data_IF_564548424366
#
_entry.id   IF_564548424366
#
_cell.length_a   1.000
_cell.length_b   1.000
_cell.length_c   1.000
_cell.angle_alpha   90.00
_cell.angle_beta   90.00
_cell.angle_gamma   90.00
#
_symmetry.space_group_name_H-M   'P 1'
#
loop_
_entity.id
_entity.type
_entity.pdbx_description
1 polymer ?
#
# COMPACT_ATOMS: atom_id res chain seq x y z
N UNK A 1 -39.35 46.52 9.84
CA UNK A 1 -38.84 46.70 10.50
C UNK A 1 -37.72 45.20 10.07
N UNK A 2 -36.41 45.38 10.15
CA UNK A 2 -35.12 44.61 9.34
C UNK A 2 -35.75 43.01 9.66
N UNK A 3 -35.07 42.31 9.20
CA UNK A 3 -34.13 40.87 9.09
C UNK A 3 -33.50 40.46 10.02
N UNK A 4 -32.99 38.97 10.03
CA UNK A 4 -32.58 37.75 11.09
C UNK A 4 -33.04 37.38 11.62
N UNK A 5 -32.87 35.77 11.51
CA UNK A 5 -31.69 34.95 10.87
C UNK A 5 -32.44 33.51 11.26
N UNK A 6 -32.50 33.08 9.84
CA UNK A 6 -32.31 31.65 9.63
C UNK A 6 -30.89 31.15 9.46
N UNK A 7 -30.59 31.25 10.29
CA UNK A 7 -28.87 30.24 10.00
C UNK A 7 -29.24 28.67 10.17
N UNK A 8 -29.45 28.43 8.68
CA UNK A 8 -29.47 26.87 8.02
C UNK A 8 -28.46 26.75 8.46
N UNK A 9 -27.37 25.71 9.89
CA UNK A 9 -26.60 24.67 9.96
C UNK A 9 -26.57 24.15 8.55
N UNK A 10 -25.92 23.84 7.71
CA UNK A 10 -25.75 22.80 6.21
C UNK A 10 -24.95 22.67 6.54
N UNK A 11 -24.86 21.70 7.57
CA UNK A 11 -23.92 20.23 7.90
C UNK A 11 -23.79 19.41 6.89
N UNK A 12 -24.15 19.63 5.24
CA UNK A 12 -24.42 18.63 4.13
C UNK A 12 -22.97 18.99 3.29
N UNK A 13 -22.03 19.54 4.06
CA UNK A 13 -20.57 19.94 2.98
C UNK A 13 -19.76 19.12 3.67
N UNK A 14 -19.51 17.86 4.95
CA UNK A 14 -18.52 17.45 5.53
C UNK A 14 -18.79 15.63 4.86
N UNK A 15 -19.33 15.27 4.20
CA UNK A 15 -19.73 14.27 3.90
C UNK A 15 -19.01 13.91 2.30
N UNK A 16 -17.95 14.52 1.60
CA UNK A 16 -17.00 13.65 1.07
C UNK A 16 -15.86 13.39 1.72
N UNK A 17 -15.85 11.79 2.00
CA UNK A 17 -14.84 11.62 2.83
C UNK A 17 -13.70 11.85 2.05
N UNK A 18 -12.70 12.41 2.73
CA UNK A 18 -11.51 12.49 2.66
C UNK A 18 -10.99 10.73 1.85
N UNK A 19 -11.06 10.86 0.66
CA UNK A 19 -10.60 9.81 -0.14
C UNK A 19 -9.18 9.43 0.33
N UNK A 20 -9.10 8.91 1.31
CA UNK A 20 -8.26 7.70 1.84
C UNK A 20 -7.99 6.64 0.79
N UNK A 21 -7.17 6.73 0.22
CA UNK A 21 -6.34 5.30 -0.49
C UNK A 21 -6.81 4.22 -0.20
N UNK A 22 -7.76 3.23 -0.61
CA UNK A 22 -8.54 2.15 0.04
C UNK A 22 -7.05 0.79 0.13
N UNK A 23 -6.01 1.61 -0.50
CA UNK A 23 -5.01 0.33 -0.84
C UNK A 23 -3.57 1.12 0.06
N UNK A 24 -4.05 1.49 1.48
CA UNK A 24 -2.88 1.66 2.11
C UNK A 24 -1.85 1.02 2.65
N UNK A 25 -0.55 1.62 2.56
CA UNK A 25 0.63 0.42 3.22
C UNK A 25 0.58 -0.21 4.44
N UNK A 26 0.69 -0.78 4.83
CA UNK A 26 0.27 -1.62 5.79
C UNK A 26 1.41 -1.30 6.80
N UNK A 27 1.91 -1.30 7.96
CA UNK A 27 3.08 -1.65 8.90
C UNK A 27 3.79 -2.91 8.52
N UNK A 28 5.04 -2.96 8.05
CA UNK A 28 6.02 -3.37 7.58
C UNK A 28 6.60 -4.37 9.01
N UNK A 29 7.16 -5.82 8.61
CA UNK A 29 8.23 -5.94 9.82
C UNK A 29 9.52 -5.61 9.57
N UNK A 30 10.17 -5.32 10.60
CA UNK A 30 11.88 -4.68 10.73
C UNK A 30 12.36 -5.15 8.91
N UNK A 31 12.75 -6.11 9.08
CA UNK A 31 13.51 -7.17 8.28
C UNK A 31 12.40 -7.49 6.84
N UNK A 32 11.20 -6.76 6.57
CA UNK A 32 10.30 -7.11 5.23
C UNK A 32 11.31 -7.26 4.34
N UNK A 33 12.62 -5.96 3.87
CA UNK A 33 13.04 -6.21 2.85
C UNK A 33 13.61 -6.74 2.59
N UNK A 34 14.21 -8.00 3.82
CA UNK A 34 15.61 -8.79 3.39
C UNK A 34 14.41 -10.37 3.17
N UNK A 35 13.41 -10.23 3.66
CA UNK A 35 12.46 -11.54 3.51
C UNK A 35 11.98 -11.71 2.30
N UNK A 36 11.33 -10.43 1.50
CA UNK A 36 10.81 -10.44 0.31
C UNK A 36 12.22 -11.10 -0.83
N UNK A 37 12.96 -10.13 -0.18
CA UNK A 37 14.28 -10.54 -1.34
C UNK A 37 14.66 -12.13 -1.60
N UNK A 38 14.66 -12.50 -0.44
CA UNK A 38 15.05 -14.03 0.14
C UNK A 38 14.23 -15.20 -0.60
N UNK A 39 12.70 -14.75 -0.10
CA UNK A 39 11.24 -15.36 -0.94
C UNK A 39 11.41 -15.13 -2.24
N UNK A 40 12.05 -14.49 -2.80
CA UNK A 40 11.70 -14.29 -4.21
C UNK A 40 13.34 -14.65 -4.71
N UNK A 41 14.29 -14.88 -4.33
CA UNK A 41 15.20 -15.70 -5.13
C UNK A 41 15.09 -17.65 -4.69
N UNK A 42 14.46 -17.65 -3.33
CA UNK A 42 14.12 -19.27 -3.11
C UNK A 42 13.27 -19.73 -4.19
N UNK A 43 12.32 -19.03 -4.89
CA UNK A 43 11.47 -19.22 -5.60
C UNK A 43 12.04 -18.86 -7.08
N UNK A 44 13.17 -18.75 -7.44
CA UNK A 44 14.25 -18.61 -8.75
C UNK A 44 13.83 -17.58 -9.74
N UNK A 45 12.68 -16.21 -8.83
CA UNK A 45 12.22 -15.28 -10.04
C UNK A 45 13.32 -13.94 -9.99
N UNK A 46 13.73 -13.34 -11.19
CA UNK A 46 14.03 -11.81 -11.51
C UNK A 46 12.46 -10.80 -10.94
N UNK A 47 13.14 -9.83 -10.81
CA UNK A 47 12.66 -8.96 -10.24
C UNK A 47 11.42 -8.67 -10.88
N UNK A 48 11.84 -8.69 -12.34
CA UNK A 48 10.63 -8.17 -13.58
C UNK A 48 9.74 -9.62 -13.76
N UNK A 49 10.22 -10.28 -13.12
CA UNK A 49 9.70 -11.77 -13.34
C UNK A 49 8.62 -11.93 -12.81
N UNK A 50 8.99 -11.76 -11.05
CA UNK A 50 7.60 -11.12 -10.28
C UNK A 50 6.55 -10.47 -10.57
N UNK A 51 7.27 -8.99 -10.92
CA UNK A 51 6.21 -8.49 -11.12
C UNK A 51 5.39 -8.12 -12.24
N UNK A 52 5.34 -9.08 -13.36
CA UNK A 52 4.93 -9.77 -14.54
C UNK A 52 4.08 -11.15 -13.97
N UNK A 53 4.11 -11.80 -13.08
CA UNK A 53 3.41 -12.29 -12.20
C UNK A 53 2.34 -11.85 -11.58
N UNK A 54 2.64 -11.12 -10.54
CA UNK A 54 1.97 -10.62 -10.01
C UNK A 54 0.62 -9.16 -10.18
N UNK A 55 1.41 -8.76 -11.58
CA UNK A 55 0.55 -8.02 -11.84
C UNK A 55 0.99 -6.21 -11.77
N UNK A 56 2.08 -6.12 -11.00
CA UNK A 56 2.43 -4.99 -10.55
C UNK A 56 3.39 -4.00 -10.91
N UNK A 57 3.78 -2.87 -10.75
CA UNK A 57 5.21 -2.21 -10.94
C UNK A 57 6.40 -3.15 -10.83
N UNK A 58 7.35 -3.25 -11.29
CA UNK A 58 8.90 -3.57 -10.94
C UNK A 58 9.41 -2.53 -9.69
N UNK A 59 9.03 -1.49 -10.01
CA UNK A 59 9.54 -0.59 -9.03
C UNK A 59 8.85 -0.46 -7.72
N UNK A 60 7.75 -1.21 -7.82
CA UNK A 60 7.14 -1.24 -6.47
C UNK A 60 7.70 -2.64 -5.46
N UNK A 61 8.00 -3.65 -6.34
CA UNK A 61 8.83 -4.58 -5.27
C UNK A 61 9.97 -4.16 -5.43
N UNK A 62 10.67 -3.29 -6.36
CA UNK A 62 12.13 -2.80 -5.91
C UNK A 62 11.88 -1.97 -4.84
N UNK A 63 11.54 -1.17 -4.41
CA UNK A 63 11.26 -0.52 -3.60
C UNK A 63 10.93 -1.05 -2.05
N UNK A 64 9.85 -2.51 -1.88
CA UNK A 64 10.12 -2.95 -1.00
C UNK A 64 11.37 -3.44 -0.38
N UNK A 65 11.94 -4.23 -1.59
CA UNK A 65 13.41 -4.62 -1.25
C UNK A 65 14.64 -4.00 -0.81
N UNK A 66 14.17 -2.79 -1.45
CA UNK A 66 15.07 -1.35 -0.34
C UNK A 66 14.66 -0.99 0.97
N UNK A 67 13.85 -1.24 1.67
CA UNK A 67 13.09 -1.04 2.49
C UNK A 67 12.57 0.46 2.29
N UNK A 68 12.43 0.55 1.25
CA UNK A 68 11.72 2.25 0.83
C UNK A 68 10.19 2.08 0.30
N UNK A 69 9.56 0.80 0.75
CA UNK A 69 7.96 0.89 0.34
C UNK A 69 7.09 2.25 0.78
N UNK A 70 7.34 2.96 1.80
CA UNK A 70 6.63 3.91 1.86
C UNK A 70 7.04 5.12 1.33
N UNK A 71 8.11 5.64 0.53
CA UNK A 71 8.93 6.71 0.57
C UNK A 71 8.65 6.65 -0.91
N UNK A 72 8.34 5.24 -1.68
CA UNK A 72 7.81 5.46 -2.79
C UNK A 72 6.13 4.77 -3.08
N UNK A 73 5.77 5.19 -1.95
CA UNK A 73 4.25 4.74 -2.07
C UNK A 73 3.66 3.91 -2.79
N UNK A 74 4.06 3.02 -2.19
CA UNK A 74 3.83 1.28 -2.67
C UNK A 74 2.29 1.06 -2.36
N UNK A 75 1.46 0.58 -2.48
CA UNK A 75 0.19 0.55 -2.11
C UNK A 75 0.04 -0.77 -1.16
N UNK A 76 -0.91 -1.04 -0.08
CA UNK A 76 -0.87 -2.59 0.74
C UNK A 76 -1.43 -3.36 -0.09
N UNK A 77 -1.57 -3.59 -1.67
CA UNK A 77 -2.21 -4.77 -2.36
C UNK A 77 -0.88 -5.18 -2.90
N UNK A 78 0.03 -4.22 -3.03
CA UNK A 78 1.57 -4.93 -3.33
C UNK A 78 1.73 -5.92 -2.89
N UNK A 79 1.86 -5.21 -1.14
CA UNK A 79 2.65 -6.46 -0.07
C UNK A 79 1.96 -7.70 0.19
N UNK A 80 0.30 -7.48 0.00
CA UNK A 80 -0.42 -8.77 -0.10
C UNK A 80 -0.32 -9.77 -1.18
N UNK A 81 -0.24 -9.17 -2.81
CA UNK A 81 -0.04 -9.91 -3.43
C UNK A 81 1.39 -10.67 -3.34
N UNK A 82 2.70 -10.15 -2.90
CA UNK A 82 3.42 -10.74 -2.72
C UNK A 82 3.70 -11.71 -1.65
N UNK A 83 2.96 -11.53 -0.82
CA UNK A 83 2.99 -12.36 0.29
C UNK A 83 1.68 -13.64 0.25
N UNK A 84 1.04 -13.32 -0.59
CA UNK A 84 0.42 -14.66 -0.90
C UNK A 84 0.78 -15.61 -1.97
N UNK A 85 1.52 -14.99 -3.25
CA UNK A 85 2.34 -15.29 -4.52
C UNK A 85 3.53 -16.37 -3.79
N UNK A 86 4.45 -15.58 -3.02
CA UNK A 86 5.82 -16.62 -2.26
C UNK A 86 5.88 -17.11 -0.82
N UNK A 87 4.25 -17.08 -0.37
CA UNK A 87 3.93 -17.38 1.27
C UNK A 87 4.81 -17.00 1.79
N UNK A 88 5.40 -15.95 1.90
CA UNK A 88 5.58 -14.91 3.12
C UNK A 88 5.08 -14.16 4.09
N UNK A 89 5.52 -13.90 4.91
CA UNK A 89 4.90 -12.47 5.67
C UNK A 89 5.60 -11.43 5.62
N UNK A 90 5.02 -10.57 5.52
CA UNK A 90 5.87 -8.85 5.12
C UNK A 90 5.02 -7.87 6.78
N UNK A 91 4.07 -8.56 6.64
CA UNK A 91 3.41 -7.34 7.49
C UNK A 91 3.16 -7.71 9.56
N UNK A 92 3.67 -6.44 9.57
CA UNK A 92 3.27 -6.47 11.36
C UNK A 92 1.84 -7.16 11.88
N UNK A 93 1.53 -7.92 12.43
CA UNK A 93 0.19 -8.18 13.11
C UNK A 93 0.16 -6.84 14.62
#
# INVERSE_FOLDING_TARGET
>A
ARMHDAAKADSSHWEEGADYDDDQLPYLKRDYDERLTEARQDAGYQLEELAGELGVDESDLLALEQGRATQAGVGGSVVRAAEEFLDVDLVEE
#
